data_IF_471190006771
#
_entry.id   IF_471190006771
#
_cell.length_a   1.000
_cell.length_b   1.000
_cell.length_c   1.000
_cell.angle_alpha   90.00
_cell.angle_beta   90.00
_cell.angle_gamma   90.00
#
_symmetry.space_group_name_H-M   'P 1'
#
loop_
_entity.id
_entity.type
_entity.pdbx_description
1 polymer ?
#
# COMPACT_ATOMS: atom_id res chain seq x y z
N UNK A 1 -26.68 6.51 1.00
CA UNK A 1 -25.33 5.88 1.22
C UNK A 1 -24.57 5.83 -0.57
N UNK A 2 -25.20 5.95 -1.40
CA UNK A 2 -24.34 6.05 -2.75
C UNK A 2 -23.43 6.84 -3.04
N UNK A 3 -23.06 8.41 -2.55
CA UNK A 3 -22.22 9.03 -2.89
C UNK A 3 -21.41 9.20 -1.69
N UNK A 4 -21.17 8.06 -0.38
CA UNK A 4 -20.22 7.58 0.15
C UNK A 4 -19.25 6.07 -0.25
N UNK A 5 -20.18 5.68 -0.71
CA UNK A 5 -19.46 4.66 -1.46
C UNK A 5 -18.72 4.98 -2.48
N UNK A 6 -18.98 6.18 -3.02
CA UNK A 6 -18.24 6.65 -4.84
C UNK A 6 -17.01 6.92 -4.23
N UNK A 7 -17.24 8.21 -3.27
CA UNK A 7 -16.35 8.81 -2.66
C UNK A 7 -14.98 7.59 -1.66
N UNK A 8 -15.15 6.47 -1.04
CA UNK A 8 -14.11 5.51 -0.47
C UNK A 8 -13.62 5.08 -1.57
N UNK A 9 -14.85 4.01 -2.71
CA UNK A 9 -13.84 3.72 -3.52
C UNK A 9 -12.95 4.68 -4.70
N UNK A 10 -13.42 5.84 -4.57
CA UNK A 10 -12.19 7.12 -5.34
C UNK A 10 -10.97 7.41 -4.54
N UNK A 11 -11.36 7.05 -3.19
CA UNK A 11 -9.76 7.21 -2.20
C UNK A 11 -9.00 6.15 -2.87
N UNK A 12 -9.46 4.71 -2.19
CA UNK A 12 -8.78 3.69 -2.94
C UNK A 12 -7.99 3.57 -4.06
N UNK A 13 -8.88 3.62 -4.65
CA UNK A 13 -8.43 3.74 -6.12
C UNK A 13 -7.32 4.83 -6.58
N UNK A 14 -7.42 5.83 -6.24
CA UNK A 14 -6.58 7.04 -5.76
C UNK A 14 -5.45 6.15 -4.87
N UNK A 15 -5.37 5.81 -4.00
CA UNK A 15 -4.46 5.26 -3.36
C UNK A 15 -3.59 3.84 -4.35
N UNK A 16 -4.02 3.11 -5.32
CA UNK A 16 -3.70 2.20 -6.11
C UNK A 16 -2.29 3.24 -6.69
N UNK A 17 -3.21 4.20 -7.58
CA UNK A 17 -2.59 4.95 -8.44
C UNK A 17 -0.97 5.69 -8.11
N UNK A 18 -1.53 6.44 -6.84
CA UNK A 18 0.09 6.62 -5.98
C UNK A 18 1.04 5.98 -5.73
N UNK A 19 0.14 4.87 -5.25
CA UNK A 19 1.24 3.17 -5.13
C UNK A 19 2.34 3.20 -5.96
N UNK A 20 1.72 2.98 -7.23
CA UNK A 20 2.36 2.73 -8.69
C UNK A 20 3.05 3.85 -8.78
N UNK A 21 3.47 5.36 -8.78
CA UNK A 21 3.79 6.41 -9.50
C UNK A 21 5.01 6.28 -8.18
N UNK A 22 4.48 6.88 -7.14
CA UNK A 22 5.26 7.07 -6.16
C UNK A 22 6.21 5.60 -6.19
N UNK A 23 6.10 4.53 -6.13
CA UNK A 23 7.18 3.08 -5.76
C UNK A 23 7.82 3.36 -7.14
N UNK A 24 7.41 4.06 -8.67
CA UNK A 24 8.60 3.70 -9.82
C UNK A 24 9.68 5.48 -9.21
N UNK A 25 8.78 6.41 -8.68
CA UNK A 25 9.83 7.90 -8.24
C UNK A 25 10.81 7.51 -7.14
N UNK A 26 10.56 6.65 -6.37
CA UNK A 26 11.26 5.77 -4.98
C UNK A 26 12.65 5.21 -5.75
N UNK A 27 11.87 4.27 -6.74
CA UNK A 27 13.31 3.64 -7.65
C UNK A 27 13.80 3.90 -7.90
N UNK A 28 13.78 5.14 -8.36
CA UNK A 28 14.55 5.87 -9.69
C UNK A 28 15.16 6.66 -9.05
N UNK A 29 14.49 7.23 -7.97
CA UNK A 29 15.71 8.03 -6.93
C UNK A 29 16.82 7.52 -6.17
N UNK A 30 15.72 5.94 -5.69
CA UNK A 30 17.23 5.15 -5.23
C UNK A 30 18.10 4.81 -5.63
N UNK A 31 17.82 4.10 -7.06
CA UNK A 31 18.96 4.35 -8.42
C UNK A 31 20.11 4.89 -8.26
N UNK A 32 19.23 6.28 -8.90
CA UNK A 32 20.14 7.49 -8.71
C UNK A 32 20.96 7.56 -7.84
N UNK A 33 20.85 7.43 -6.32
CA UNK A 33 21.44 8.01 -4.96
C UNK A 33 22.37 6.49 -4.41
N UNK A 34 21.87 5.65 -4.79
CA UNK A 34 22.85 4.29 -4.12
C UNK A 34 23.37 3.52 -5.00
N UNK A 35 22.52 3.41 -6.32
CA UNK A 35 22.63 2.60 -7.78
C UNK A 35 22.14 1.55 -7.75
N UNK A 36 22.34 0.49 -8.46
CA UNK A 36 21.26 -0.69 -8.49
C UNK A 36 20.68 -1.73 -7.83
N UNK A 37 19.51 -2.34 -8.34
CA UNK A 37 19.65 -3.35 -7.05
C UNK A 37 20.05 -4.69 -7.19
N UNK A 38 21.06 -4.06 -7.10
CA UNK A 38 22.63 -5.72 -7.57
C UNK A 38 22.32 -6.67 -6.30
N UNK A 39 21.63 -6.53 -5.34
CA UNK A 39 21.94 -7.51 -4.08
C UNK A 39 20.87 -8.49 -4.03
N UNK A 40 21.59 -9.65 -4.80
CA UNK A 40 20.90 -11.28 -4.55
C UNK A 40 19.85 -11.44 -5.42
N UNK A 41 19.80 -11.69 -6.75
CA UNK A 41 19.13 -12.48 -7.83
C UNK A 41 17.69 -12.14 -7.98
N UNK A 42 16.56 -11.29 -6.96
CA UNK A 42 15.50 -10.88 -7.06
C UNK A 42 15.35 -10.09 -8.14
N UNK A 43 14.79 -10.12 -9.36
CA UNK A 43 14.16 -9.41 -10.26
C UNK A 43 13.82 -8.32 -9.48
N UNK A 44 14.24 -7.36 -9.73
CA UNK A 44 13.33 -6.03 -8.92
C UNK A 44 12.11 -5.67 -9.08
N UNK A 45 11.63 -6.20 -10.21
CA UNK A 45 9.86 -6.37 -10.56
C UNK A 45 9.18 -7.07 -9.79
N UNK A 46 9.75 -7.89 -9.33
CA UNK A 46 9.26 -9.39 -9.11
C UNK A 46 8.08 -9.25 -7.02
N UNK A 47 9.09 -8.83 -6.63
CA UNK A 47 8.55 -8.06 -5.07
C UNK A 47 7.61 -7.20 -5.09
N UNK A 48 7.35 -5.56 -6.02
CA UNK A 48 6.92 -5.18 -6.31
C UNK A 48 5.56 -5.41 -6.92
N UNK A 49 5.45 -6.59 -7.58
CA UNK A 49 4.36 -7.30 -8.19
C UNK A 49 3.77 -8.01 -6.67
N UNK A 50 4.16 -9.02 -5.93
CA UNK A 50 4.09 -9.42 -4.82
C UNK A 50 3.50 -8.53 -4.04
N UNK A 51 3.62 -7.57 -3.90
CA UNK A 51 3.19 -6.41 -2.93
C UNK A 51 1.83 -5.88 -3.35
N UNK A 52 1.73 -5.46 -4.56
CA UNK A 52 0.72 -5.21 -5.31
C UNK A 52 -0.20 -6.30 -5.70
N UNK A 53 0.11 -7.69 -5.43
CA UNK A 53 -0.97 -8.85 -5.18
C UNK A 53 -1.60 -8.45 -3.65
N UNK A 54 -0.94 -8.42 -2.84
CA UNK A 54 -1.70 -7.74 -1.39
C UNK A 54 -2.60 -6.68 -1.26
N UNK A 55 -1.63 -5.72 -1.86
CA UNK A 55 -2.12 -4.05 -1.77
C UNK A 55 -3.16 -3.73 -2.36
N UNK A 56 -3.60 -4.20 -4.07
CA UNK A 56 -4.08 -3.77 -4.43
C UNK A 56 -5.80 -4.77 -4.63
N UNK A 57 -5.95 -6.04 -3.92
CA UNK A 57 -7.27 -6.19 -3.60
C UNK A 57 -7.78 -5.91 -2.42
N UNK A 58 -7.03 -6.01 -1.41
CA UNK A 58 -7.07 -5.11 0.15
C UNK A 58 -7.76 -3.51 -0.34
N UNK A 59 -7.67 -3.25 -1.03
CA UNK A 59 -7.69 -1.67 -1.72
C UNK A 59 -9.52 -1.37 -2.05
N UNK A 60 -9.11 -2.72 -3.12
CA UNK A 60 -10.49 -2.86 -3.63
C UNK A 60 -11.93 -3.44 -2.69
N UNK A 61 -11.32 -4.23 -1.48
CA UNK A 61 -12.06 -4.74 -0.87
C UNK A 61 -12.87 -3.21 0.30
N UNK A 62 -12.10 -2.88 1.43
CA UNK A 62 -11.72 -2.05 2.17
C UNK A 62 -13.23 -0.99 1.73
N UNK A 63 -13.36 -0.39 0.82
CA UNK A 63 -13.91 0.80 0.36
C UNK A 63 -15.52 0.07 0.96
N UNK A 64 -15.54 -1.55 0.55
CA UNK A 64 -16.82 -1.69 0.53
C UNK A 64 -17.38 -2.08 2.14
N UNK A 65 -16.59 -2.13 2.95
CA UNK A 65 -16.67 -2.76 4.73
C UNK A 65 -17.17 -1.50 5.00
N UNK A 66 -18.71 -1.98 5.85
CA UNK A 66 -19.00 -0.49 6.37
C UNK A 66 -18.76 -0.55 8.18
N UNK A 67 -17.82 -1.59 8.24
CA UNK A 67 -16.72 -1.36 9.85
C UNK A 67 -15.60 -1.31 9.99
N UNK A 68 -15.73 0.11 10.44
CA UNK A 68 -14.40 0.91 10.78
C UNK A 68 -12.89 0.09 11.23
N UNK A 69 -13.42 -0.64 12.28
CA UNK A 69 -12.23 -1.48 13.17
C UNK A 69 -11.69 -2.35 11.98
N UNK A 70 -12.56 -2.79 11.74
CA UNK A 70 -12.31 -3.86 10.45
C UNK A 70 -11.03 -3.66 9.64
N UNK A 71 -11.38 -2.21 9.15
CA UNK A 71 -10.48 -1.36 8.06
C UNK A 71 -9.21 -1.14 8.64
N UNK A 72 -8.97 -1.16 9.67
CA UNK A 72 -7.68 -0.94 10.24
C UNK A 72 -7.05 -2.30 10.65
N UNK A 73 -7.89 -3.29 11.03
CA UNK A 73 -7.41 -4.49 11.19
C UNK A 73 -6.34 -4.95 10.18
N UNK A 74 -7.47 -4.82 8.90
CA UNK A 74 -7.03 -5.41 7.25
C UNK A 74 -5.79 -4.64 7.21
N UNK A 75 -5.80 -2.99 7.42
CA UNK A 75 -4.54 -2.62 7.03
C UNK A 75 -3.27 -2.60 8.05
N UNK A 76 -3.28 -3.03 9.12
CA UNK A 76 -2.33 -3.73 9.99
C UNK A 76 -2.16 -4.67 9.87
N UNK A 77 -2.87 -5.92 9.62
CA UNK A 77 -2.44 -7.13 8.86
C UNK A 77 -1.84 -7.16 7.46
N UNK A 78 -2.03 -5.99 6.30
CA UNK A 78 -1.29 -5.96 5.27
C UNK A 78 0.09 -5.87 5.70
N UNK A 79 -0.05 -4.30 6.46
CA UNK A 79 1.69 -4.22 6.95
C UNK A 79 2.47 -5.14 7.89
N UNK A 80 2.06 -6.26 8.57
CA UNK A 80 2.64 -7.15 9.08
C UNK A 80 2.61 -7.76 8.16
N UNK A 81 2.24 -8.73 7.01
CA UNK A 81 2.55 -9.33 6.08
C UNK A 81 3.88 -8.82 5.31
N UNK A 82 3.49 -7.55 5.15
CA UNK A 82 4.46 -7.51 4.07
C UNK A 82 6.16 -7.24 4.83
N UNK A 83 5.87 -6.63 6.12
CA UNK A 83 7.07 -6.94 6.80
C UNK A 83 7.52 -8.31 7.20
N UNK A 84 7.30 -9.03 7.49
CA UNK A 84 7.08 -10.71 7.84
C UNK A 84 7.62 -11.18 6.77
N UNK A 85 7.14 -10.93 5.78
CA UNK A 85 7.69 -11.63 4.26
C UNK A 85 9.00 -11.00 3.64
N UNK A 86 9.28 -9.66 3.75
CA UNK A 86 10.73 -9.38 2.75
C UNK A 86 11.64 -8.67 4.41
N UNK A 87 11.30 -8.58 5.48
CA UNK A 87 11.72 -8.17 6.39
C UNK A 87 13.55 -9.21 6.42
N UNK A 88 13.49 -10.63 6.67
CA UNK A 88 14.15 -11.75 6.47
C UNK A 88 15.39 -11.29 5.37
N UNK A 89 15.06 -10.91 4.35
CA UNK A 89 16.10 -10.87 3.44
C UNK A 89 16.16 -9.51 2.67
N UNK A 90 14.94 -8.95 2.73
CA UNK A 90 14.97 -7.37 1.82
C UNK A 90 14.70 -6.33 2.99
N UNK A 91 15.13 -5.96 4.06
CA UNK A 91 14.45 -4.68 5.17
C UNK A 91 14.49 -3.87 4.66
N UNK A 92 15.52 -3.13 3.67
CA UNK A 92 15.09 -1.62 3.13
C UNK A 92 13.75 -1.75 2.63
N UNK A 93 13.61 -2.38 1.52
CA UNK A 93 12.17 -2.94 0.59
C UNK A 93 11.14 -2.89 1.97
N UNK A 94 11.16 -3.87 2.50
CA UNK A 94 9.95 -4.42 3.57
C UNK A 94 9.59 -3.10 4.36
N UNK A 95 10.95 -1.86 4.90
CA UNK A 95 9.76 -0.66 5.31
C UNK A 95 9.84 0.29 4.13
N UNK A 96 9.98 0.27 2.91
CA UNK A 96 9.66 1.12 2.32
C UNK A 96 8.56 0.61 1.53
N UNK A 97 7.94 -0.58 1.35
CA UNK A 97 7.03 -0.91 1.15
C UNK A 97 5.65 -1.11 2.12
N UNK A 98 6.06 -1.60 3.35
CA UNK A 98 4.81 -1.52 4.04
C UNK A 98 4.53 0.09 4.39
N UNK A 99 5.97 1.28 4.70
CA UNK A 99 4.72 3.00 4.96
C UNK A 99 4.62 3.16 3.72
N UNK A 100 4.50 2.77 2.85
CA UNK A 100 4.49 3.43 1.06
C UNK A 100 2.60 2.78 1.11
N UNK A 101 2.67 1.39 0.91
CA UNK A 101 1.29 0.74 0.65
C UNK A 101 0.28 0.36 1.99
N UNK A 102 0.84 0.69 3.15
CA UNK A 102 0.68 0.79 4.62
C UNK A 102 0.09 2.15 4.77
N UNK A 103 0.55 2.92 4.52
CA UNK A 103 0.68 4.71 4.59
C UNK A 103 -0.70 5.02 3.70
N UNK A 104 -0.92 4.55 2.66
CA UNK A 104 -1.49 4.95 1.20
C UNK A 104 -3.11 4.29 1.76
N UNK A 105 -3.09 2.90 2.63
CA UNK A 105 -4.40 2.46 2.57
C UNK A 105 -4.74 3.32 3.61
N UNK A 106 -3.92 3.11 5.28
CA UNK A 106 -4.78 4.28 5.86
C UNK A 106 -5.13 5.55 5.62
N UNK A 107 -4.31 5.97 5.26
CA UNK A 107 -4.70 7.64 4.79
C UNK A 107 -6.51 7.45 4.08
N UNK A 108 -6.14 6.49 3.34
CA UNK A 108 -7.69 6.65 2.41
C UNK A 108 -8.68 6.08 3.55
N UNK A 109 -8.41 5.14 4.63
CA UNK A 109 -9.33 4.89 5.67
C UNK A 109 -9.52 5.97 6.56
N UNK A 110 -8.81 6.61 6.75
CA UNK A 110 -8.77 8.07 7.58
C UNK A 110 -9.66 8.66 7.12
N UNK A 111 -9.33 9.41 5.97
CA UNK A 111 -10.05 10.36 4.90
C UNK A 111 -11.48 9.98 4.53
N UNK A 112 -11.42 8.86 4.65
CA UNK A 112 -13.03 8.13 4.56
C UNK A 112 -13.99 8.27 5.54
N UNK A 113 -13.27 8.32 6.62
CA UNK A 113 -13.89 8.14 8.06
C UNK A 113 -14.16 9.66 8.40
N UNK A 114 -13.01 10.30 8.82
CA UNK A 114 -13.36 11.81 8.25
C UNK A 114 -14.24 12.67 7.71
N UNK A 115 -14.73 12.59 6.15
CA UNK A 115 -15.45 12.61 5.83
C UNK A 115 -16.98 12.37 5.86
N UNK A 116 -16.97 11.06 6.41
CA UNK A 116 -18.43 10.44 7.02
C UNK A 116 -19.06 10.93 8.79
N UNK A 117 -18.04 11.51 8.74
CA UNK A 117 -18.19 12.02 10.60
C UNK A 117 -18.80 13.59 10.04
N UNK A 118 -18.24 14.19 9.08
CA UNK A 118 -19.29 15.74 8.65
C UNK A 118 -20.32 15.19 7.99
#
# INVERSE_FOLDING_TARGET
MKRQLLINVALHALAIVLYGVLNDIAVDWYKGHYGGFTARGVSSGSIVFLVMWVFVPLNVVLPLLTNWKLKYWLVAAQIVLILWWLLPEHPVRAYFFSCLAGGLSLSAVLISHWLRRK
#
